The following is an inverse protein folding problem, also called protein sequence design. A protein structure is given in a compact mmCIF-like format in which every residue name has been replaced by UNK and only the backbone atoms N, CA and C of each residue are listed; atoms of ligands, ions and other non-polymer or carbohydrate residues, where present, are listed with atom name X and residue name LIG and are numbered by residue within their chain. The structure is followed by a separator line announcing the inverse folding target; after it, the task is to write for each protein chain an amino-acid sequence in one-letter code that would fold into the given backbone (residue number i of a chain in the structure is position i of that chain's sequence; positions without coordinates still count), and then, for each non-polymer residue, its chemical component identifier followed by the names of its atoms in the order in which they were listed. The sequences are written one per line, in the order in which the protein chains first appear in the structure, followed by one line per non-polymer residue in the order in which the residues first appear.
data_IF_413359064594
#
_entry.id   IF_413359064594
#
_cell.length_a   1.000
_cell.length_b   1.000
_cell.length_c   1.000
_cell.angle_alpha   90.00
_cell.angle_beta   90.00
_cell.angle_gamma   90.00
#
_symmetry.space_group_name_H-M   'P 1'
#
loop_
_entity.id
_entity.type
_entity.pdbx_description
1 polymer ?
#
# COMPACT_ATOMS: atom_id res chain seq x y z
N UNK A 1 53.83 -14.21 -34.33
CA UNK A 1 52.92 -13.18 -35.31
C UNK A 1 52.94 -13.72 -36.64
N UNK A 2 52.43 -14.28 -37.76
CA UNK A 2 50.85 -13.84 -37.56
C UNK A 2 49.88 -15.45 -37.11
N UNK A 3 48.44 -15.32 -36.63
CA UNK A 3 47.57 -13.75 -36.73
C UNK A 3 46.09 -14.85 -37.29
N UNK A 4 45.31 -15.27 -36.72
CA UNK A 4 44.53 -16.06 -37.07
C UNK A 4 43.09 -16.42 -36.01
N UNK A 5 42.22 -15.21 -35.51
CA UNK A 5 41.33 -14.97 -35.17
C UNK A 5 40.38 -16.11 -34.33
N UNK A 6 39.49 -15.56 -32.98
CA UNK A 6 38.28 -15.83 -32.21
C UNK A 6 37.10 -15.41 -33.33
N UNK A 7 37.02 -17.00 -33.30
CA UNK A 7 35.02 -17.47 -33.56
C UNK A 7 34.78 -17.34 -32.13
N UNK A 8 34.93 -16.22 -31.08
CA UNK A 8 33.33 -15.86 -30.38
C UNK A 8 32.14 -16.46 -31.19
N UNK A 9 31.49 -17.07 -31.06
CA UNK A 9 29.75 -17.70 -31.44
C UNK A 9 29.04 -16.80 -30.84
N UNK A 10 28.96 -15.83 -31.67
CA UNK A 10 27.59 -15.04 -31.23
C UNK A 10 26.09 -15.52 -30.72
N UNK A 11 26.22 -16.63 -29.65
CA UNK A 11 25.40 -17.62 -29.43
C UNK A 11 24.45 -16.28 -28.80
N UNK A 12 23.37 -15.61 -29.55
CA UNK A 12 22.34 -15.00 -29.24
C UNK A 12 21.24 -16.10 -29.09
N UNK A 13 21.46 -16.68 -28.10
CA UNK A 13 20.64 -17.63 -27.38
C UNK A 13 19.03 -15.68 -26.29
N UNK A 14 18.08 -15.91 -27.26
CA UNK A 14 16.79 -15.33 -26.89
C UNK A 14 16.42 -16.94 -26.23
N UNK A 15 16.72 -17.06 -25.08
CA UNK A 15 16.24 -17.64 -23.64
C UNK A 15 14.54 -17.17 -23.92
N UNK A 16 14.04 -17.72 -24.66
CA UNK A 16 12.70 -17.56 -24.90
C UNK A 16 12.22 -18.40 -23.25
N UNK A 17 12.11 -18.20 -22.50
CA UNK A 17 11.67 -17.96 -21.42
C UNK A 17 10.45 -18.04 -21.53
N UNK A 18 9.43 -19.77 -21.69
CA UNK A 18 7.94 -19.62 -21.32
C UNK A 18 8.34 -19.80 -19.87
N UNK A 19 7.84 -19.16 -19.39
CA UNK A 19 7.84 -19.31 -17.53
C UNK A 19 6.23 -19.50 -17.88
N UNK A 20 6.22 -20.29 -16.30
CA UNK A 20 4.53 -20.83 -16.21
C UNK A 20 3.18 -19.82 -16.73
N UNK A 21 3.80 -18.10 -16.79
CA UNK A 21 2.42 -17.39 -17.11
C UNK A 21 3.42 -16.92 -18.29
N UNK A 22 2.76 -16.87 -19.47
CA UNK A 22 2.87 -16.35 -20.73
C UNK A 22 3.08 -14.62 -20.59
N UNK A 23 3.76 -13.67 -21.50
CA UNK A 23 3.41 -12.35 -21.05
C UNK A 23 1.99 -11.70 -22.30
N UNK A 24 0.74 -12.69 -21.81
CA UNK A 24 -0.42 -11.87 -22.22
C UNK A 24 -1.35 -11.08 -21.51
N UNK A 25 -2.34 -10.71 -21.68
CA UNK A 25 -2.97 -10.35 -20.32
C UNK A 25 -3.84 -11.39 -19.87
N UNK A 26 -4.44 -12.50 -20.38
CA UNK A 26 -4.56 -13.71 -19.60
C UNK A 26 -3.41 -14.46 -18.53
N UNK A 27 -2.26 -14.22 -19.43
CA UNK A 27 -1.26 -14.54 -18.74
C UNK A 27 -0.78 -13.84 -17.24
N UNK A 28 -1.09 -12.48 -17.66
CA UNK A 28 -1.20 -11.51 -16.31
C UNK A 28 -2.56 -11.95 -15.19
N UNK A 29 -3.39 -12.34 -15.54
CA UNK A 29 -4.30 -12.46 -14.68
C UNK A 29 -4.15 -13.64 -13.71
N UNK A 30 -4.17 -14.49 -14.82
CA UNK A 30 -3.77 -15.56 -13.90
C UNK A 30 -2.68 -15.73 -12.97
N UNK A 31 -1.64 -15.22 -13.08
CA UNK A 31 -1.05 -14.67 -12.26
C UNK A 31 -1.12 -13.96 -11.14
N UNK A 32 -2.04 -12.95 -11.29
CA UNK A 32 -2.40 -12.10 -10.13
C UNK A 32 -3.72 -12.53 -9.23
N UNK A 33 -4.33 -13.53 -9.75
CA UNK A 33 -5.21 -14.74 -9.30
C UNK A 33 -4.45 -15.93 -8.29
N UNK A 34 -3.35 -16.40 -8.94
CA UNK A 34 -2.88 -17.19 -8.31
C UNK A 34 -1.73 -16.62 -7.08
N UNK A 35 -1.19 -15.16 -7.09
CA UNK A 35 -0.73 -14.59 -6.32
C UNK A 35 -1.53 -14.31 -5.16
N UNK A 36 -3.18 -13.88 -5.58
CA UNK A 36 -4.35 -13.42 -4.55
C UNK A 36 -4.55 -15.05 -3.50
N UNK A 37 -4.56 -15.65 -4.08
CA UNK A 37 -4.89 -17.25 -3.71
C UNK A 37 -3.66 -17.68 -2.65
N UNK A 38 -2.61 -17.66 -3.08
CA UNK A 38 -1.34 -18.07 -2.23
C UNK A 38 -0.94 -16.71 -1.13
N UNK A 39 -1.37 -15.51 -1.33
CA UNK A 39 -1.58 -14.82 -0.46
C UNK A 39 -2.74 -14.89 0.74
N UNK A 40 -3.62 -15.30 0.49
CA UNK A 40 -5.11 -15.84 1.05
C UNK A 40 -4.76 -17.41 1.92
N UNK A 41 -4.27 -18.14 1.27
CA UNK A 41 -4.17 -19.73 1.71
C UNK A 41 -2.74 -20.06 2.93
N UNK A 42 -2.07 -18.78 2.46
CA UNK A 42 -0.35 -19.44 2.65
C UNK A 42 -0.45 -19.20 4.63
N UNK A 43 0.04 -19.99 4.92
CA UNK A 43 0.19 -19.84 7.35
C UNK A 43 1.54 -19.52 7.47
N UNK A 44 2.82 -19.18 6.12
CA UNK A 44 3.96 -19.06 6.25
C UNK A 44 4.16 -17.76 5.70
N UNK A 45 4.04 -17.16 7.11
CA UNK A 45 4.79 -15.26 7.45
C UNK A 45 5.66 -14.97 5.93
N UNK A 46 7.07 -15.36 6.10
CA UNK A 46 7.89 -15.02 4.61
C UNK A 46 7.11 -15.38 3.09
N UNK A 47 6.54 -16.33 2.78
CA UNK A 47 5.60 -16.52 1.92
C UNK A 47 4.60 -15.13 1.47
N UNK A 48 3.99 -15.25 3.00
CA UNK A 48 2.75 -14.23 2.80
C UNK A 48 3.60 -12.46 2.24
N UNK A 49 4.46 -12.20 2.88
CA UNK A 49 5.44 -10.70 2.62
C UNK A 49 6.00 -11.01 1.47
N UNK A 50 6.44 -12.27 0.94
CA UNK A 50 7.24 -12.01 -0.66
C UNK A 50 5.93 -11.99 -1.82
N UNK A 51 4.91 -12.12 -1.95
CA UNK A 51 3.76 -12.51 -2.46
C UNK A 51 3.32 -10.65 -2.22
N UNK A 52 3.30 -9.82 -1.36
CA UNK A 52 2.66 -8.62 -1.25
C UNK A 52 3.90 -8.12 -1.94
N UNK A 53 5.21 -8.45 -1.38
CA UNK A 53 6.15 -7.38 -1.83
C UNK A 53 6.33 -8.00 -3.84
N UNK A 54 6.28 -8.66 -4.04
CA UNK A 54 5.96 -9.06 -5.60
C UNK A 54 4.62 -8.23 -6.46
N UNK A 55 3.95 -8.43 -5.67
CA UNK A 55 2.50 -7.37 -6.29
C UNK A 55 2.25 -5.95 -6.27
N UNK A 56 3.51 -5.44 -5.10
CA UNK A 56 3.81 -4.27 -5.25
C UNK A 56 4.75 -4.06 -6.03
N UNK A 57 5.82 -4.56 -6.20
CA UNK A 57 7.46 -4.39 -7.04
C UNK A 57 6.54 -4.17 -9.07
N UNK A 58 5.26 -5.51 -8.90
CA UNK A 58 4.76 -5.24 -10.52
C UNK A 58 3.46 -3.99 -10.48
N UNK A 59 3.43 -3.65 -9.52
CA UNK A 59 1.98 -2.61 -9.43
C UNK A 59 2.39 -1.60 -10.15
N UNK A 60 3.73 -0.77 -10.63
CA UNK A 60 4.36 -0.03 -11.17
C UNK A 60 4.05 0.26 -12.55
N UNK A 61 3.70 -0.94 -13.15
CA UNK A 61 3.36 -1.49 -14.36
C UNK A 61 1.88 -1.28 -14.69
N UNK A 62 1.10 -0.44 -15.22
CA UNK A 62 -0.29 -0.54 -15.47
C UNK A 62 -1.14 -1.70 -15.86
N UNK A 63 -0.23 -2.56 -16.62
CA UNK A 63 -1.35 -3.46 -16.92
C UNK A 63 -1.37 -4.83 -16.17
N UNK A 64 -0.21 -4.96 -15.24
CA UNK A 64 -0.45 -5.88 -14.05
C UNK A 64 -1.11 -5.26 -12.80
N UNK A 65 -1.11 -4.01 -12.81
CA UNK A 65 -1.87 -3.14 -11.65
C UNK A 65 -3.72 -3.28 -12.29
N UNK A 66 -3.96 -3.06 -13.57
CA UNK A 66 -4.86 -3.58 -13.72
C UNK A 66 -5.36 -4.87 -13.52
N UNK A 67 -4.65 -5.91 -14.31
CA UNK A 67 -4.65 -7.79 -13.24
C UNK A 67 -4.89 -7.84 -12.04
N UNK A 68 -4.17 -7.09 -11.18
CA UNK A 68 -4.31 -7.44 -9.54
C UNK A 68 -5.43 -6.48 -9.09
N UNK A 69 -6.18 -5.43 -9.54
CA UNK A 69 -7.12 -5.18 -9.19
C UNK A 69 -8.42 -5.65 -9.47
N UNK A 70 -8.27 -6.43 -10.74
CA UNK A 70 -9.62 -7.28 -11.36
C UNK A 70 -9.34 -8.44 -10.69
N UNK A 71 -8.49 -8.93 -10.14
CA UNK A 71 -8.02 -10.52 -9.62
C UNK A 71 -8.93 -10.36 -8.13
N UNK A 72 -9.08 -8.91 -7.57
CA UNK A 72 -9.44 -8.86 -5.87
C UNK A 72 -8.26 -8.80 -5.18
N UNK A 73 -7.35 -8.40 -5.34
CA UNK A 73 -6.38 -7.71 -4.38
C UNK A 73 -6.49 -6.73 -3.28
N UNK A 74 -7.50 -5.67 -3.74
CA UNK A 74 -7.44 -4.60 -3.36
C UNK A 74 -8.49 -4.65 -1.59
N UNK A 75 -9.54 -5.97 -1.42
CA UNK A 75 -10.07 -5.97 -0.32
C UNK A 75 -9.29 -7.06 0.24
N UNK A 76 -8.41 -7.91 -0.41
CA UNK A 76 -7.48 -8.60 0.12
C UNK A 76 -6.23 -7.87 1.33
N UNK A 77 -5.82 -6.82 0.66
CA UNK A 77 -4.83 -5.83 1.02
C UNK A 77 -5.36 -4.73 2.39
N UNK A 78 -6.47 -4.44 1.82
CA UNK A 78 -7.48 -3.87 2.68
C UNK A 78 -7.93 -4.51 4.16
N UNK A 79 -7.89 -5.93 3.99
CA UNK A 79 -8.49 -6.70 5.60
C UNK A 79 -6.80 -6.67 6.18
N UNK A 80 -5.93 -7.05 5.70
CA UNK A 80 -4.40 -6.64 6.63
C UNK A 80 -4.26 -5.43 6.57
N UNK A 81 -4.61 -4.69 6.48
CA UNK A 81 -4.60 -3.31 7.14
C UNK A 81 -5.60 -3.02 7.95
N UNK A 82 -6.88 -3.53 8.08
CA UNK A 82 -7.31 -4.05 9.40
C UNK A 82 -7.34 -4.93 10.55
N UNK A 83 -5.94 -5.61 10.68
CA UNK A 83 -5.98 -6.52 11.51
C UNK A 83 -5.28 -5.20 12.84
N UNK A 84 -6.16 -5.88 13.72
CA UNK A 84 -5.72 -5.16 15.29
C UNK A 84 -4.35 -5.99 15.77
N UNK A 85 -3.28 -5.89 15.61
CA UNK A 85 -2.23 -6.08 16.09
C UNK A 85 -1.91 -6.19 18.08
N UNK A 86 -2.34 -5.25 18.06
CA UNK A 86 -2.75 -4.67 19.92
C UNK A 86 -3.55 -5.52 20.69
N UNK A 87 -4.13 -6.43 19.76
CA UNK A 87 -5.11 -7.43 20.56
C UNK A 87 -4.29 -8.58 20.47
N UNK A 88 -3.44 -8.37 19.52
CA UNK A 88 -2.81 -10.21 19.56
C UNK A 88 -2.05 -10.11 20.69
N UNK A 89 -1.34 -8.83 20.73
CA UNK A 89 -0.20 -8.62 21.85
C UNK A 89 -1.06 -8.96 23.23
N UNK A 90 -2.31 -8.26 23.37
CA UNK A 90 -2.65 -8.99 24.93
C UNK A 90 -3.49 -10.30 25.09
N UNK A 91 -3.10 -11.04 24.00
CA UNK A 91 -3.33 -12.43 23.65
C UNK A 91 -2.44 -13.39 23.98
N UNK A 92 -1.10 -12.84 24.22
CA UNK A 92 0.12 -13.31 23.83
C UNK A 92 0.94 -13.87 22.88
N UNK A 93 0.78 -13.31 21.81
CA UNK A 93 1.02 -13.49 21.02
C UNK A 93 2.74 -12.97 20.62
N UNK A 94 3.35 -13.92 20.77
CA UNK A 94 4.99 -13.07 20.58
C UNK A 94 5.16 -12.04 19.71
N UNK A 95 6.24 -11.15 20.07
CA UNK A 95 6.82 -10.07 19.59
C UNK A 95 7.24 -10.39 18.06
N UNK A 96 8.05 -11.51 17.68
CA UNK A 96 8.29 -11.91 16.40
C UNK A 96 7.05 -12.25 15.53
N UNK A 97 6.06 -12.83 15.88
CA UNK A 97 4.39 -13.06 15.33
C UNK A 97 3.83 -11.40 15.07
N UNK A 98 4.17 -10.49 16.05
CA UNK A 98 3.55 -8.83 15.47
C UNK A 98 4.69 -8.37 13.91
N UNK A 99 5.87 -8.76 14.19
CA UNK A 99 6.69 -7.22 13.59
C UNK A 99 6.36 -8.22 12.12
N UNK A 100 5.98 -9.47 11.85
CA UNK A 100 5.50 -10.08 10.51
C UNK A 100 4.32 -9.21 9.93
N UNK A 101 3.47 -9.24 10.86
CA UNK A 101 2.13 -8.48 10.46
C UNK A 101 2.27 -7.01 10.34
N UNK A 102 3.16 -6.35 11.14
CA UNK A 102 3.43 -4.79 10.50
C UNK A 102 4.47 -4.82 9.34
N UNK A 103 4.90 -5.67 8.75
CA UNK A 103 5.90 -5.54 7.79
C UNK A 103 4.11 -6.13 6.37
N UNK A 104 3.46 -7.01 6.87
CA UNK A 104 2.81 -7.06 5.89
C UNK A 104 1.63 -5.89 5.58
N UNK A 105 1.19 -5.30 6.87
CA UNK A 105 0.44 -3.40 6.55
C UNK A 105 1.34 -2.72 6.45
N UNK A 106 2.50 -2.61 6.00
CA UNK A 106 3.38 -1.77 5.43
C UNK A 106 3.41 -1.44 3.62
N UNK A 107 3.32 -2.94 3.60
CA UNK A 107 3.60 -3.74 2.14
C UNK A 107 2.27 -3.63 1.54
N UNK A 108 1.19 -4.01 2.03
CA UNK A 108 -0.07 -3.36 1.79
C UNK A 108 -0.71 -2.54 1.22
N UNK A 109 -0.15 -0.96 2.81
CA UNK A 109 -0.77 0.35 2.71
C UNK A 109 0.43 0.52 1.39
N UNK A 110 1.67 0.28 0.82
CA UNK A 110 2.76 0.58 -0.51
C UNK A 110 1.94 0.13 -1.20
N UNK A 111 1.38 -0.97 -1.55
CA UNK A 111 0.90 -1.44 -2.84
C UNK A 111 -0.18 -0.50 -3.19
N UNK A 112 -1.23 -0.32 -1.92
CA UNK A 112 -2.12 0.51 -2.32
C UNK A 112 -1.82 1.70 -2.81
N UNK A 113 -1.23 2.20 -2.49
CA UNK A 113 -0.45 3.87 -2.62
C UNK A 113 -0.14 3.76 -4.36
N UNK A 114 0.87 2.85 -4.64
CA UNK A 114 1.09 2.28 -6.43
C UNK A 114 0.07 2.10 -7.07
N UNK A 115 -1.17 1.68 -6.54
CA UNK A 115 -3.06 0.93 -6.79
C UNK A 115 -3.23 2.43 -7.46
N UNK A 116 -3.22 3.06 -6.16
CA UNK A 116 -3.52 4.60 -6.64
C UNK A 116 -3.16 5.72 -7.58
N UNK A 117 -1.93 5.65 -7.98
CA UNK A 117 -0.44 6.52 -8.67
C UNK A 117 -1.76 6.05 -9.83
N UNK A 118 -1.96 5.27 -10.50
CA UNK A 118 -2.54 4.77 -11.26
C UNK A 118 -4.48 5.13 -11.80
N UNK A 119 -4.17 6.80 -12.17
CA UNK A 119 -5.63 7.42 -11.88
C UNK A 119 -6.73 6.78 -12.11
N UNK A 120 -6.76 6.03 -13.17
CA UNK A 120 -8.23 5.13 -13.67
C UNK A 120 -8.39 4.06 -13.00
N UNK A 121 -7.49 3.48 -12.26
CA UNK A 121 -7.81 2.59 -11.03
C UNK A 121 -8.49 3.07 -9.87
N UNK A 122 -8.03 4.50 -9.36
CA UNK A 122 -8.43 4.99 -8.12
C UNK A 122 -9.94 4.53 -7.70
N UNK A 123 -10.50 5.05 -8.29
CA UNK A 123 -12.14 4.31 -8.06
C UNK A 123 -12.39 3.20 -7.64
N UNK A 124 -11.59 2.15 -8.92
CA UNK A 124 -12.12 0.93 -8.21
C UNK A 124 -11.55 0.34 -6.98
N UNK A 125 -10.33 0.89 -6.51
CA UNK A 125 -9.48 0.76 -5.19
C UNK A 125 -10.31 1.57 -4.00
N UNK A 126 -10.90 2.63 -4.25
CA UNK A 126 -11.60 3.03 -3.57
C UNK A 126 -13.08 2.57 -2.99
N UNK A 127 -13.51 2.05 -4.19
CA UNK A 127 -15.04 1.07 -4.03
C UNK A 127 -14.63 -0.60 -3.39
N UNK A 128 -13.59 -1.05 -3.64
CA UNK A 128 -13.03 -2.49 -3.55
C UNK A 128 -12.38 -1.86 -1.80
N UNK A 129 -12.28 -0.58 -0.88
CA UNK A 129 -11.99 -0.59 0.34
C UNK A 129 -11.14 -0.25 0.91
N UNK A 130 -10.11 0.13 -0.08
CA UNK A 130 -8.74 0.52 -0.41
C UNK A 130 -8.63 1.60 0.88
N UNK A 131 -9.77 2.69 0.35
CA UNK A 131 -9.31 3.70 1.32
C UNK A 131 -9.68 3.79 2.91
N UNK A 132 -10.83 2.38 3.35
CA UNK A 132 -11.27 2.08 4.37
C UNK A 132 -10.25 1.12 4.94
N UNK A 133 -9.34 0.69 4.24
CA UNK A 133 -7.74 -0.16 4.89
C UNK A 133 -7.29 0.50 5.34
N UNK A 134 -6.84 1.71 4.58
CA UNK A 134 -5.57 2.73 5.04
C UNK A 134 -6.21 3.83 6.51
N UNK A 135 -7.14 4.17 6.35
CA UNK A 135 -7.92 4.64 7.44
C UNK A 135 -8.03 3.93 8.49
N UNK A 136 -8.60 2.56 8.70
CA UNK A 136 -8.40 1.74 9.97
C UNK A 136 -6.63 0.94 10.47
N UNK A 137 -5.79 1.39 9.77
CA UNK A 137 -4.20 1.29 9.72
C UNK A 137 -3.68 2.96 10.49
N UNK A 138 -4.19 3.87 9.96
CA UNK A 138 -4.01 4.58 11.11
C UNK A 138 -4.55 5.20 11.97
N UNK A 139 -5.93 4.78 12.44
CA UNK A 139 -6.92 4.76 13.61
C UNK A 139 -5.66 3.61 15.05
N UNK A 140 -5.67 2.34 14.05
CA UNK A 140 -5.26 1.31 15.19
C UNK A 140 -4.02 1.06 15.37
N UNK A 141 -3.21 2.09 14.81
CA UNK A 141 -1.57 2.24 14.92
C UNK A 141 -1.70 3.73 15.90
N UNK A 142 -2.46 4.64 15.92
CA UNK A 142 -2.22 6.16 16.33
C UNK A 142 -1.43 6.00 17.48
N UNK A 143 -0.41 7.15 17.75
CA UNK A 143 -0.16 7.55 18.98
C UNK A 143 1.34 5.93 19.47
N UNK A 144 1.91 5.06 18.43
CA UNK A 144 2.33 4.06 18.33
C UNK A 144 3.68 4.08 17.66
N UNK A 145 4.84 3.86 19.43
CA UNK A 145 6.13 4.19 18.28
C UNK A 145 6.48 3.50 17.47
N UNK A 146 7.64 3.54 16.94
CA UNK A 146 8.57 1.96 16.06
C UNK A 146 7.94 1.46 15.17
N UNK A 147 7.51 -0.01 14.90
CA UNK A 147 6.97 -0.55 13.42
C UNK A 147 5.77 0.32 13.05
N UNK A 148 4.89 0.16 14.52
CA UNK A 148 3.42 0.92 14.07
C UNK A 148 3.05 2.62 13.63
N UNK A 149 4.78 3.15 13.92
CA UNK A 149 4.75 4.42 13.42
C UNK A 149 5.06 4.39 11.71
N UNK A 150 5.61 3.24 11.38
CA UNK A 150 6.33 3.24 10.19
C UNK A 150 4.91 2.76 9.26
N UNK A 151 3.90 2.10 9.58
CA UNK A 151 2.93 1.30 8.94
C UNK A 151 2.05 3.15 9.00
N UNK A 152 1.40 3.68 9.96
CA UNK A 152 1.23 5.23 10.11
C UNK A 152 1.93 6.15 8.72
N UNK A 153 3.27 6.03 8.71
CA UNK A 153 3.42 6.80 8.45
C UNK A 153 3.02 6.68 6.12
N UNK A 154 3.54 4.71 6.39
CA UNK A 154 3.19 3.98 4.73
C UNK A 154 1.61 4.51 4.61
N UNK A 155 0.59 4.22 5.63
CA UNK A 155 -0.56 4.41 5.18
C UNK A 155 -1.10 5.79 5.06
N UNK A 156 -0.57 7.00 5.56
CA UNK A 156 -0.57 8.38 5.45
C UNK A 156 -0.34 8.80 4.17
N UNK A 157 0.88 8.47 3.62
CA UNK A 157 1.26 8.15 2.47
C UNK A 157 0.86 7.80 1.16
N UNK A 158 0.35 6.74 1.25
CA UNK A 158 -1.05 6.40 0.56
C UNK A 158 -1.98 6.68 0.32
N UNK A 159 -2.50 7.53 0.87
CA UNK A 159 -3.81 8.10 1.44
C UNK A 159 -3.79 9.48 -0.14
N UNK A 160 -2.21 10.01 -0.09
CA UNK A 160 -2.41 10.90 -0.83
C UNK A 160 -2.39 10.97 -2.04
N UNK A 161 -1.95 10.09 -3.10
CA UNK A 161 -2.50 9.77 -4.01
C UNK A 161 -3.46 8.75 -4.41
N UNK A 162 -4.47 8.21 -3.62
CA UNK A 162 -5.80 7.81 -3.40
C UNK A 162 -6.90 8.91 -3.56
N UNK A 163 -6.57 9.66 -2.21
CA UNK A 163 -7.24 11.05 -2.56
C UNK A 163 -7.33 11.82 -3.51
N UNK A 164 -6.06 12.03 -3.72
CA UNK A 164 -5.95 13.45 -5.40
C UNK A 164 -6.88 14.63 -5.19
N UNK A 165 -7.54 14.77 -6.05
CA UNK A 165 -8.20 16.20 -5.86
C UNK A 165 -9.73 16.12 -5.85
N UNK A 166 -10.40 14.86 -5.68
CA UNK A 166 -11.89 14.50 -6.14
C UNK A 166 -12.44 14.78 -4.39
N UNK A 167 -13.21 15.35 -4.44
CA UNK A 167 -14.04 15.94 -3.34
C UNK A 167 -14.54 14.63 -2.15
N UNK A 168 -15.07 14.24 -3.55
CA UNK A 168 -15.80 12.82 -2.57
C UNK A 168 -15.25 11.92 -2.28
N UNK A 169 -13.62 11.53 -2.44
CA UNK A 169 -12.62 10.84 -1.23
C UNK A 169 -12.72 11.93 -0.30
N UNK A 170 -12.15 12.94 -0.05
CA UNK A 170 -12.03 13.65 0.60
C UNK A 170 -13.11 13.75 2.11
N UNK A 171 -14.25 14.06 1.58
CA UNK A 171 -15.44 13.55 2.70
C UNK A 171 -15.59 12.24 3.02
N UNK A 172 -14.86 11.00 2.38
CA UNK A 172 -15.35 9.59 2.65
C UNK A 172 -14.04 9.51 3.31
N UNK A 173 -12.46 10.22 3.65
CA UNK A 173 -11.47 9.99 4.49
C UNK A 173 -12.24 10.57 6.20
N UNK A 174 -12.71 11.66 5.71
CA UNK A 174 -13.40 12.53 7.07
C UNK A 174 -14.11 11.49 7.33
N UNK A 175 -15.14 10.62 6.97
CA UNK A 175 -16.20 10.28 7.80
C UNK A 175 -15.63 8.79 8.17
N UNK A 176 -14.03 8.39 7.51
CA UNK A 176 -13.71 7.15 7.85
C UNK A 176 -12.39 7.66 8.99
N UNK A 177 -12.72 8.76 9.41
CA UNK A 177 -11.85 9.36 10.87
C UNK A 177 -10.24 9.59 10.61
N UNK A 178 -9.96 9.51 9.53
CA UNK A 178 -8.39 9.91 8.74
C UNK A 178 -8.07 11.39 10.04
N UNK A 179 -8.76 11.93 9.90
CA UNK A 179 -8.79 13.34 10.70
C UNK A 179 -7.44 13.51 11.79
N UNK A 180 -8.06 12.80 12.86
CA UNK A 180 -7.35 12.92 14.22
C UNK A 180 -6.30 11.88 13.97
N UNK A 181 -6.05 10.39 13.63
CA UNK A 181 -4.46 10.42 13.18
C UNK A 181 -3.73 11.37 12.45
N UNK A 182 -3.92 11.38 12.02
CA UNK A 182 -2.99 12.94 10.88
C UNK A 182 -2.72 14.07 11.86
N UNK A 183 -3.54 14.31 12.38
CA UNK A 183 -3.44 15.49 13.30
C UNK A 183 -2.82 14.94 14.60
N UNK A 184 -2.61 14.43 15.27
CA UNK A 184 -1.57 13.31 15.79
C UNK A 184 -0.13 13.02 15.18
N UNK A 185 0.04 12.71 14.38
CA UNK A 185 0.74 12.74 12.98
C UNK A 185 1.45 14.45 12.88
N UNK A 186 0.93 15.09 12.79
CA UNK A 186 1.19 16.82 12.75
C UNK A 186 2.24 17.18 14.04
N UNK A 187 1.64 16.84 15.05
CA UNK A 187 2.01 17.00 16.26
C UNK A 187 3.66 16.45 17.21
N UNK A 188 3.53 14.64 16.18
CA UNK A 188 4.65 14.50 16.60
C UNK A 188 6.08 14.78 16.49
N UNK A 189 6.79 13.89 17.01
CA UNK A 189 8.74 14.25 17.08
C UNK A 189 9.18 13.84 15.86
N UNK A 190 8.29 12.72 15.63
CA UNK A 190 8.90 12.31 14.16
C UNK A 190 8.84 13.30 13.11
N UNK A 191 9.85 14.03 11.96
CA UNK A 191 9.66 14.91 11.17
C UNK A 191 9.22 13.79 10.04
N UNK A 192 9.09 13.04 10.14
CA UNK A 192 8.91 12.21 8.60
C UNK A 192 7.16 12.07 8.99
N UNK A 193 6.83 12.01 10.14
CA UNK A 193 5.05 11.86 10.31
C UNK A 193 4.41 13.25 10.20
N UNK A 194 5.47 14.12 10.58
CA UNK A 194 5.05 15.57 10.57
C UNK A 194 4.70 15.84 8.69
N UNK A 195 5.83 15.46 7.93
CA UNK A 195 5.73 16.08 6.88
C UNK A 195 4.96 15.61 6.03
N UNK A 196 4.33 13.48 6.57
CA UNK A 196 3.25 12.92 5.88
C UNK A 196 1.76 13.07 5.72
N UNK A 197 2.00 13.62 6.76
CA UNK A 197 0.61 14.46 8.06
C UNK A 197 0.10 15.76 7.02
N UNK A 198 1.15 16.98 6.99
CA UNK A 198 0.95 18.49 6.27
C UNK A 198 0.74 17.78 4.69
N UNK A 199 0.98 16.70 4.10
CA UNK A 199 0.41 16.48 3.04
C UNK A 199 -0.75 16.37 2.64
N UNK A 200 -1.47 15.16 3.73
CA UNK A 200 -2.44 15.02 3.98
C UNK A 200 -3.41 15.64 4.34
N UNK A 201 -3.08 16.54 5.31
CA UNK A 201 -4.28 17.74 5.91
C UNK A 201 -4.05 18.73 4.57
N UNK A 202 -3.23 19.05 3.65
CA UNK A 202 -3.53 20.29 2.96
C UNK A 202 -4.45 19.77 1.93
N UNK A 203 -4.35 18.78 1.49
CA UNK A 203 -5.72 17.65 0.98
C UNK A 203 -6.76 17.68 1.89
N UNK A 204 -7.10 17.73 2.49
CA UNK A 204 -8.60 17.43 3.72
C UNK A 204 -9.12 19.08 3.59
N UNK A 205 -7.45 20.00 3.86
CA UNK A 205 -8.08 21.34 4.03
C UNK A 205 -8.68 22.10 2.96
N UNK A 206 -9.05 21.02 1.62
CA UNK A 206 -9.73 21.69 0.05
C UNK A 206 -10.87 21.90 0.67
N UNK A 207 -11.48 20.95 1.88
CA UNK A 207 -12.85 21.03 1.90
C UNK A 207 -13.22 22.40 2.85
N UNK A 208 -13.72 22.85 2.77
CA UNK A 208 -14.27 23.84 3.67
C UNK A 208 -14.46 23.77 5.07
N UNK A 209 -15.42 22.68 5.50
CA UNK A 209 -15.96 22.11 6.86
C UNK A 209 -14.42 21.94 7.74
N UNK A 210 -13.45 21.03 7.02
CA UNK A 210 -11.91 21.00 7.62
C UNK A 210 -10.99 21.84 7.45
N UNK A 211 -11.38 22.72 6.61
CA UNK A 211 -10.44 24.03 6.90
C UNK A 211 -11.03 25.15 7.85
N UNK A 212 -11.87 25.26 8.31
CA UNK A 212 -13.00 25.71 9.70
C UNK A 212 -12.18 25.51 10.45
N UNK A 213 -12.45 23.76 10.66
CA UNK A 213 -11.48 22.94 11.89
C UNK A 213 -10.38 23.42 12.34
N UNK A 214 -9.89 23.45 10.96
CA UNK A 214 -7.88 23.82 11.18
C UNK A 214 -8.04 25.15 11.98
N UNK A 215 -7.90 26.24 11.45
CA UNK A 215 -8.31 27.75 11.79
C UNK A 215 -8.51 27.57 13.75
N UNK A 216 -9.74 26.72 14.29
CA UNK A 216 -9.76 26.14 15.57
C UNK A 216 -8.93 25.90 16.67
N UNK A 217 -8.33 24.64 15.78
CA UNK A 217 -6.83 24.10 16.60
C UNK A 217 -5.78 24.60 15.99
N UNK A 218 -5.64 25.69 15.85
CA UNK A 218 -4.61 26.38 15.25
C UNK A 218 -3.20 25.60 14.08
N UNK A 219 -3.52 25.10 13.35
CA UNK A 219 -3.27 24.45 12.05
C UNK A 219 -2.93 25.22 11.15
N UNK A 220 -1.59 25.14 10.68
CA UNK A 220 -0.87 25.92 9.79
C UNK A 220 -0.54 25.34 8.37
N UNK A 221 -1.39 25.32 7.35
CA UNK A 221 -0.92 24.27 6.09
C UNK A 221 -0.22 25.19 4.78
#
# INVERSE_FOLDING_TARGET
MPGGTSQLGSGSGKRQGGGAYPSTAQGREQLATDLLQIMRDTTYPDLHNAVLEACRDVAPVRAAAEALVAAGVVPQVAHILMHNVSQSHEQGVDLASTAWILQSQRSAAALLALLALQTPLRQQVVEQGGLKGLAAALVLNSGQPGLMAQVRVTAAAALVPLLGKDGRYLELAVHLGVLEPCVKMYYATSEQEQRVARRVLKLMGQDASVAAMYERVGIKL
#
